data_IF_480446708428
#
_entry.id   IF_480446708428
#
_cell.length_a   1.000
_cell.length_b   1.000
_cell.length_c   1.000
_cell.angle_alpha   90.00
_cell.angle_beta   90.00
_cell.angle_gamma   90.00
#
_symmetry.space_group_name_H-M   'P 1'
#
loop_
_entity.id
_entity.type
_entity.pdbx_description
1 polymer ?
#
# COMPACT_ATOMS: atom_id res chain seq x y z
N UNK A 1 -14.52 3.57 -1.27
CA UNK A 1 -13.21 3.05 -2.22
C UNK A 1 -13.50 1.56 -1.14
N UNK A 2 -12.81 1.25 0.07
CA UNK A 2 -12.71 0.28 0.80
C UNK A 2 -13.85 -1.02 0.44
N UNK A 3 -15.09 -0.71 0.50
CA UNK A 3 -16.48 -1.41 0.19
C UNK A 3 -16.23 -1.83 -1.53
N UNK A 4 -16.02 -1.47 -2.20
CA UNK A 4 -15.87 -1.52 -3.70
C UNK A 4 -14.53 -2.15 -4.07
N UNK A 5 -13.09 -2.24 -3.72
CA UNK A 5 -12.17 -2.78 -3.20
C UNK A 5 -13.01 -3.97 -2.86
N UNK A 6 -13.20 -4.28 -1.62
CA UNK A 6 -13.67 -5.75 -0.72
C UNK A 6 -14.41 -6.48 -1.71
N UNK A 7 -15.53 -6.05 -2.55
CA UNK A 7 -16.47 -6.51 -3.81
C UNK A 7 -15.62 -7.08 -4.93
N UNK A 8 -14.72 -6.40 -5.25
CA UNK A 8 -13.84 -6.53 -6.60
C UNK A 8 -12.84 -7.68 -5.99
N UNK A 9 -12.31 -7.45 -5.11
CA UNK A 9 -11.12 -8.38 -4.43
C UNK A 9 -12.13 -9.61 -4.34
N UNK A 10 -13.18 -10.20 -3.70
CA UNK A 10 -13.67 -11.16 -3.37
C UNK A 10 -14.23 -11.55 -4.92
N UNK A 11 -14.60 -10.98 -6.01
CA UNK A 11 -15.27 -11.58 -7.48
C UNK A 11 -13.51 -11.88 -7.71
N UNK A 12 -12.55 -11.54 -7.53
CA UNK A 12 -11.22 -12.20 -7.90
C UNK A 12 -11.01 -13.27 -7.29
N UNK A 13 -11.27 -13.51 -5.88
CA UNK A 13 -10.77 -15.40 -5.33
C UNK A 13 -12.06 -16.00 -5.00
N UNK A 14 -12.89 -15.34 -5.86
CA UNK A 14 -14.24 -16.40 -6.12
C UNK A 14 -13.89 -17.15 -7.59
N UNK A 15 -13.37 -16.19 -8.55
CA UNK A 15 -13.02 -16.85 -10.13
C UNK A 15 -11.78 -17.59 -10.58
N UNK A 16 -10.74 -17.22 -9.85
CA UNK A 16 -8.92 -17.77 -9.77
C UNK A 16 -8.48 -17.76 -8.73
N UNK A 17 -9.23 -18.22 -7.73
CA UNK A 17 -8.66 -18.76 -6.63
C UNK A 17 -8.38 -20.07 -6.29
N UNK A 18 -8.79 -21.16 -7.01
CA UNK A 18 -8.70 -22.29 -7.55
C UNK A 18 -6.78 -22.39 -7.95
N UNK A 19 -6.92 -21.49 -8.57
CA UNK A 19 -5.64 -21.72 -9.37
C UNK A 19 -4.20 -20.54 -8.53
N UNK A 20 -5.11 -19.34 -8.48
CA UNK A 20 -3.78 -18.20 -7.81
C UNK A 20 -3.74 -18.57 -6.13
N UNK A 21 -2.52 -18.56 -6.01
CA UNK A 21 -1.84 -19.11 -4.28
C UNK A 21 -1.40 -17.97 -4.11
N UNK A 22 -1.20 -16.46 -4.89
CA UNK A 22 -0.32 -15.68 -4.32
C UNK A 22 -1.34 -14.58 -4.73
N UNK A 23 -1.30 -13.75 -3.76
CA UNK A 23 -2.33 -12.15 -3.93
C UNK A 23 -1.50 -11.26 -3.64
N UNK A 24 -1.41 -10.15 -4.26
CA UNK A 24 -1.07 -8.98 -3.86
C UNK A 24 -2.33 -7.95 -4.13
N UNK A 25 -2.46 -7.50 -2.83
CA UNK A 25 -3.85 -6.57 -2.60
C UNK A 25 -3.26 -5.35 -3.97
N UNK A 26 -2.37 -4.25 -3.23
CA UNK A 26 -2.15 -3.51 -4.30
C UNK A 26 -0.12 -3.29 -3.97
N UNK A 27 0.33 -2.68 -5.32
CA UNK A 27 1.67 -2.60 -5.13
C UNK A 27 2.01 -1.29 -5.12
N UNK A 28 3.08 -1.28 -4.40
CA UNK A 28 3.72 0.00 -4.48
C UNK A 28 2.90 1.02 -3.91
N UNK A 29 2.17 1.37 -2.53
CA UNK A 29 1.21 2.39 -2.99
C UNK A 29 1.35 3.73 -2.25
N UNK A 30 2.99 3.79 -2.01
CA UNK A 30 3.47 5.07 -1.69
C UNK A 30 3.16 5.90 -3.28
N UNK A 31 3.09 5.33 -4.24
CA UNK A 31 3.34 6.06 -5.67
C UNK A 31 2.06 6.55 -6.08
N UNK A 32 0.99 5.70 -5.12
CA UNK A 32 -0.70 6.27 -5.52
C UNK A 32 -0.83 7.40 -4.19
N UNK A 33 -0.08 7.42 -3.04
CA UNK A 33 -0.11 8.76 -2.12
C UNK A 33 0.51 9.58 -2.94
N UNK A 34 1.57 9.98 -3.62
CA UNK A 34 2.44 11.26 -4.31
C UNK A 34 1.14 11.69 -5.09
N UNK A 35 1.05 10.92 -5.96
CA UNK A 35 -0.02 11.26 -7.20
C UNK A 35 -1.12 12.54 -6.47
N UNK A 36 -1.81 12.18 -4.92
CA UNK A 36 -2.26 13.29 -4.45
C UNK A 36 -1.39 14.61 -3.41
N UNK A 37 -0.25 14.38 -3.13
CA UNK A 37 0.63 14.93 -2.54
C UNK A 37 1.50 16.40 -3.64
N UNK A 38 1.33 15.61 -4.99
CA UNK A 38 2.49 16.44 -5.48
C UNK A 38 1.41 16.60 -6.89
N UNK A 39 1.58 18.16 -7.84
CA UNK A 39 0.84 18.54 -8.96
C UNK A 39 1.90 18.55 -10.03
N UNK A 40 2.63 17.66 -9.84
CA UNK A 40 3.92 17.85 -10.79
C UNK A 40 3.65 16.80 -11.99
N UNK A 41 2.40 16.22 -12.17
CA UNK A 41 1.84 15.40 -13.51
C UNK A 41 2.76 13.93 -13.13
N UNK A 42 3.58 13.66 -12.43
CA UNK A 42 4.04 12.00 -12.38
C UNK A 42 3.37 11.19 -11.74
N UNK A 43 2.82 10.94 -11.25
CA UNK A 43 2.14 10.27 -10.54
C UNK A 43 0.40 11.08 -10.71
N UNK A 44 -0.45 9.60 -10.90
CA UNK A 44 -2.16 10.33 -11.41
C UNK A 44 -2.61 10.03 -9.63
N UNK A 45 -3.46 10.86 -9.37
CA UNK A 45 -4.31 12.47 -10.20
C UNK A 45 -3.52 13.61 -10.35
N UNK A 46 -2.27 13.38 -9.93
CA UNK A 46 -1.41 14.41 -9.81
C UNK A 46 -2.25 15.79 -9.31
N UNK A 47 -3.29 15.95 -7.95
CA UNK A 47 -3.64 16.53 -6.92
C UNK A 47 -2.87 17.15 -6.36
N UNK A 48 -2.63 18.24 -5.85
CA UNK A 48 -1.80 18.85 -4.98
C UNK A 48 -2.77 19.12 -3.74
N UNK A 49 -2.56 18.00 -3.22
CA UNK A 49 -3.60 18.20 -1.72
C UNK A 49 -2.55 18.24 -0.15
N UNK A 50 -1.22 17.99 -0.76
CA UNK A 50 -0.40 17.48 0.35
C UNK A 50 -0.72 18.19 2.18
N UNK A 51 -0.22 16.82 2.59
CA UNK A 51 -0.69 17.06 4.30
C UNK A 51 -2.28 16.44 4.42
N UNK A 52 -3.07 16.49 3.50
CA UNK A 52 -4.06 15.68 3.74
C UNK A 52 -4.26 14.65 2.59
N UNK A 53 -4.01 14.62 1.60
CA UNK A 53 -4.62 13.60 0.46
C UNK A 53 -3.62 12.83 0.59
N UNK A 54 -2.36 12.72 0.88
CA UNK A 54 -1.57 11.39 1.01
C UNK A 54 -1.64 10.67 2.06
N UNK A 55 -2.47 11.55 3.66
CA UNK A 55 -2.74 10.82 4.68
C UNK A 55 -3.87 9.51 4.60
N UNK A 56 -4.64 10.53 3.50
CA UNK A 56 -6.47 10.14 3.22
C UNK A 56 -5.94 8.89 2.69
N UNK A 57 -5.33 8.90 1.62
CA UNK A 57 -5.43 8.00 0.77
C UNK A 57 -4.20 6.85 1.19
N UNK A 58 -3.24 7.16 1.85
CA UNK A 58 -2.25 5.52 2.46
C UNK A 58 -3.18 5.45 3.15
N UNK A 59 -4.43 5.55 4.41
CA UNK A 59 -4.97 5.22 5.44
C UNK A 59 -6.23 4.72 4.75
N UNK A 60 -6.87 4.87 3.46
CA UNK A 60 -7.92 4.41 3.14
C UNK A 60 -7.53 3.01 2.30
N UNK A 61 -5.91 2.85 1.50
CA UNK A 61 -5.62 1.90 1.18
C UNK A 61 -5.53 0.27 1.83
N UNK A 62 -4.78 1.40 3.47
CA UNK A 62 -4.23 -0.08 3.95
C UNK A 62 -5.60 -0.40 4.68
N UNK A 63 -6.74 0.44 5.40
CA UNK A 63 -7.78 -0.10 5.35
C UNK A 63 -8.30 -1.43 4.44
N UNK A 64 -8.84 -0.88 3.15
CA UNK A 64 -8.88 -1.61 1.70
C UNK A 64 -8.44 -3.21 1.83
N UNK A 65 -6.50 -3.15 1.77
CA UNK A 65 -5.68 -4.26 2.07
C UNK A 65 -6.51 -4.87 2.98
N UNK A 66 -6.88 -4.40 4.39
CA UNK A 66 -6.95 -4.86 5.69
C UNK A 66 -8.22 -5.94 5.16
N UNK A 67 -8.96 -5.24 4.90
CA UNK A 67 -10.10 -5.65 4.73
C UNK A 67 -10.12 -6.76 3.50
N UNK A 68 -9.58 -6.98 2.42
CA UNK A 68 -8.99 -7.56 1.43
C UNK A 68 -8.35 -9.27 2.25
N UNK A 69 -7.86 -8.60 2.99
CA UNK A 69 -7.30 -9.83 3.87
C UNK A 69 -8.16 -10.82 4.31
N UNK A 70 -8.67 -10.19 5.16
CA UNK A 70 -9.59 -10.79 6.10
C UNK A 70 -10.77 -11.52 5.15
N UNK A 71 -11.12 -10.99 4.55
CA UNK A 71 -12.26 -11.54 3.45
C UNK A 71 -11.77 -13.36 2.67
N UNK A 72 -10.26 -12.86 2.07
CA UNK A 72 -9.76 -14.41 2.08
C UNK A 72 -9.66 -15.03 2.92
N UNK A 73 -9.02 -14.38 4.16
CA UNK A 73 -8.83 -15.35 5.25
C UNK A 73 -10.11 -15.97 5.71
N UNK A 74 -11.16 -15.46 5.96
CA UNK A 74 -12.41 -15.88 6.55
C UNK A 74 -13.27 -16.45 5.42
N UNK A 75 -13.12 -16.88 4.43
CA UNK A 75 -14.41 -17.13 3.23
C UNK A 75 -13.31 -18.15 2.05
N UNK A 76 -12.07 -17.68 2.10
CA UNK A 76 -11.52 -18.65 1.01
C UNK A 76 -10.18 -19.67 1.29
N UNK A 77 -9.48 -19.00 2.38
CA UNK A 77 -8.22 -19.73 2.71
C UNK A 77 -8.01 -21.11 3.09
N UNK A 78 -9.33 -21.73 3.65
CA UNK A 78 -9.56 -23.13 4.14
C UNK A 78 -9.60 -23.67 2.81
N UNK A 79 -9.94 -22.93 1.85
CA UNK A 79 -10.52 -24.04 0.47
C UNK A 79 -8.88 -23.77 -0.36
N UNK A 80 -8.94 -22.51 -0.53
CA UNK A 80 -7.49 -22.39 -1.46
C UNK A 80 -6.14 -22.51 -1.24
N UNK A 81 -5.77 -22.34 0.21
CA UNK A 81 -4.59 -22.16 1.10
C UNK A 81 -3.71 -21.17 0.31
N UNK A 82 -4.00 -20.32 -0.63
CA UNK A 82 -3.14 -19.39 -0.94
C UNK A 82 -2.55 -18.47 0.01
N UNK A 83 -1.82 -17.20 -0.20
CA UNK A 83 -1.26 -16.53 0.97
C UNK A 83 -1.64 -14.77 0.00
N UNK A 84 -1.72 -13.88 1.09
CA UNK A 84 -2.15 -12.62 0.13
C UNK A 84 -1.53 -11.49 1.33
N UNK A 85 -0.63 -10.41 0.54
CA UNK A 85 -0.27 -9.85 1.11
C UNK A 85 0.00 -8.31 0.82
N UNK A 86 0.28 -7.40 0.40
CA UNK A 86 0.64 -6.17 0.15
C UNK A 86 2.54 -5.67 -0.26
N UNK A 87 2.76 -5.52 -1.64
CA UNK A 87 4.29 -4.78 -2.05
C UNK A 87 4.24 -3.68 -1.96
N UNK A 88 5.36 -3.11 -0.53
CA UNK A 88 5.89 -1.63 -0.28
C UNK A 88 7.12 -1.43 -1.27
N UNK A 89 7.54 -0.26 -1.50
CA UNK A 89 8.65 0.30 -1.75
C UNK A 89 9.14 0.98 -0.95
N UNK A 90 10.82 0.85 -1.37
CA UNK A 90 11.80 1.22 -0.04
C UNK A 90 12.80 1.76 -0.68
N UNK A 91 13.04 2.94 -0.65
CA UNK A 91 14.69 3.40 -1.51
C UNK A 91 15.20 3.73 0.54
N UNK A 92 16.06 3.21 0.17
CA UNK A 92 17.53 3.17 1.16
C UNK A 92 17.95 4.51 1.61
N UNK A 93 18.46 5.27 2.85
CA UNK A 93 18.67 6.19 3.35
C UNK A 93 19.96 6.17 3.49
N UNK A 94 20.80 6.84 3.64
CA UNK A 94 22.12 7.07 4.08
C UNK A 94 22.60 8.57 5.00
N UNK A 95 22.78 8.21 6.59
CA UNK A 95 23.27 9.69 6.87
C UNK A 95 24.46 10.76 6.28
N UNK A 96 24.11 11.81 6.09
CA UNK A 96 25.02 12.56 5.34
C UNK A 96 26.31 12.56 5.87
N UNK A 97 26.41 12.62 7.24
CA UNK A 97 27.61 12.53 8.10
C UNK A 97 27.46 11.45 9.36
N UNK A 98 28.37 11.62 10.10
CA UNK A 98 28.39 10.62 11.42
C UNK A 98 27.66 11.38 12.62
N UNK A 99 26.73 12.16 11.94
CA UNK A 99 26.27 13.18 13.50
C UNK A 99 25.23 12.45 13.88
N UNK A 100 24.63 12.27 15.14
CA UNK A 100 23.76 12.08 15.18
C UNK A 100 22.54 12.41 14.53
N UNK A 101 22.32 13.43 14.53
CA UNK A 101 21.10 14.55 14.04
C UNK A 101 21.15 13.68 11.95
N UNK A 102 22.13 13.73 11.58
CA UNK A 102 22.09 12.76 10.13
C UNK A 102 21.61 11.11 10.45
N UNK A 103 22.06 11.04 10.99
CA UNK A 103 22.08 9.70 11.36
C UNK A 103 19.93 8.94 11.95
N UNK A 104 19.37 10.52 12.55
CA UNK A 104 18.32 10.30 12.85
C UNK A 104 17.64 10.91 11.58
N UNK A 105 17.81 11.34 10.85
CA UNK A 105 17.00 11.92 9.66
C UNK A 105 17.02 10.92 8.47
N UNK A 106 18.05 10.31 8.56
CA UNK A 106 18.32 9.35 8.00
C UNK A 106 16.80 7.64 8.03
N UNK A 107 17.20 7.84 9.47
CA UNK A 107 15.62 6.58 9.93
C UNK A 107 14.49 7.10 9.94
N UNK A 108 14.46 8.62 10.07
CA UNK A 108 13.10 9.08 9.78
C UNK A 108 12.51 9.18 8.58
N UNK A 109 13.88 9.47 7.29
CA UNK A 109 13.23 9.26 6.15
C UNK A 109 12.94 7.99 5.67
N UNK A 110 13.51 7.42 6.38
CA UNK A 110 12.97 5.24 5.92
C UNK A 110 11.83 5.29 6.38
N UNK A 111 11.30 5.53 7.45
CA UNK A 111 10.54 5.47 8.13
C UNK A 111 8.97 5.94 7.64
N UNK A 112 9.45 7.18 7.07
CA UNK A 112 8.27 7.91 6.06
C UNK A 112 8.03 7.16 4.85
N UNK A 113 9.26 6.75 4.56
CA UNK A 113 8.93 6.14 3.08
C UNK A 113 8.59 4.21 3.23
N UNK A 114 8.26 3.37 4.30
CA UNK A 114 8.29 2.13 4.76
C UNK A 114 6.74 2.72 5.03
N UNK A 115 6.00 3.19 4.35
CA UNK A 115 4.50 3.42 4.51
C UNK A 115 3.13 2.09 3.97
#
# INVERSE_FOLDING_TARGET
MVDFFEDYARILFKNFGDRVKWWITFNEPYGTTTGYSASTGVDAPAIDLSGIGDYLTAHTILKAHATAYHVYDTEFRAEQNGKIGITLNNDWQEPKTDSNDDKLAAELAMQFHVS
#
